data_IF_797537266345
#
_entry.id   IF_797537266345
#
_cell.length_a   1.000
_cell.length_b   1.000
_cell.length_c   1.000
_cell.angle_alpha   90.00
_cell.angle_beta   90.00
_cell.angle_gamma   90.00
#
_symmetry.space_group_name_H-M   'P 1'
#
loop_
_entity.id
_entity.type
_entity.pdbx_description
1 polymer ?
#
# COMPACT_ATOMS: atom_id res chain seq x y z
N UNK A 1 15.45 -12.59 15.82
CA UNK A 1 15.29 -11.35 14.89
C UNK A 1 15.00 -10.08 15.45
N UNK A 2 16.27 -9.39 15.33
CA UNK A 2 16.47 -8.10 15.98
C UNK A 2 15.27 -7.31 15.97
N UNK A 3 14.68 -6.43 16.58
CA UNK A 3 13.60 -5.58 16.07
C UNK A 3 14.10 -4.23 15.26
N UNK A 4 13.45 -4.23 14.53
CA UNK A 4 13.92 -3.09 13.34
C UNK A 4 14.24 -1.92 13.81
N UNK A 5 14.66 -1.04 13.63
CA UNK A 5 15.20 -0.05 14.08
C UNK A 5 15.18 1.09 13.18
N UNK A 6 13.60 1.99 14.20
CA UNK A 6 12.73 3.21 13.43
C UNK A 6 13.28 4.05 13.53
N UNK A 7 13.64 5.20 12.93
CA UNK A 7 14.28 6.56 13.41
C UNK A 7 12.74 7.45 13.09
N UNK A 8 12.24 8.18 13.84
CA UNK A 8 11.57 9.33 13.62
C UNK A 8 11.98 10.59 12.90
N UNK A 9 11.45 10.89 11.92
CA UNK A 9 11.66 11.94 11.20
C UNK A 9 12.62 12.68 11.08
N UNK A 10 12.15 13.60 12.75
CA UNK A 10 12.71 14.60 13.38
C UNK A 10 13.89 14.58 14.08
N UNK A 11 14.76 12.89 14.04
CA UNK A 11 15.99 12.59 14.67
C UNK A 11 16.38 11.67 13.89
N UNK A 12 16.46 11.77 12.67
CA UNK A 12 17.29 11.19 11.40
C UNK A 12 18.17 12.31 10.99
N UNK A 13 19.27 12.03 10.97
CA UNK A 13 20.66 12.58 10.66
C UNK A 13 20.60 12.52 8.83
N UNK A 14 19.96 13.55 8.27
CA UNK A 14 19.89 13.86 6.59
C UNK A 14 21.46 13.29 6.27
N UNK A 15 22.56 13.48 6.43
CA UNK A 15 23.72 13.43 6.03
C UNK A 15 23.96 12.02 5.77
N UNK A 16 24.36 10.88 7.16
CA UNK A 16 24.21 9.86 7.00
C UNK A 16 22.89 9.29 6.11
N UNK A 17 21.79 9.68 6.08
CA UNK A 17 20.85 8.70 5.27
C UNK A 17 21.08 9.48 4.25
N UNK A 18 21.60 10.51 3.23
CA UNK A 18 22.20 10.67 2.19
C UNK A 18 22.85 10.11 1.14
N UNK A 19 24.21 9.54 2.31
CA UNK A 19 25.42 8.68 2.09
C UNK A 19 24.80 7.56 1.83
N UNK A 20 24.37 6.75 2.41
CA UNK A 20 23.36 5.28 2.65
C UNK A 20 22.27 4.92 1.59
N UNK A 21 21.20 6.06 1.06
CA UNK A 21 20.37 6.10 0.50
C UNK A 21 20.56 5.53 -1.16
N UNK A 22 19.89 4.82 -1.48
CA UNK A 22 19.79 4.79 -2.93
C UNK A 22 18.75 4.73 -3.54
N UNK A 23 17.74 4.56 -2.72
CA UNK A 23 15.79 4.29 -3.35
C UNK A 23 15.39 5.49 -2.02
N UNK A 24 14.65 6.01 -2.21
CA UNK A 24 13.91 6.49 -1.51
C UNK A 24 11.92 5.65 -1.60
N UNK A 25 11.68 5.13 -1.19
CA UNK A 25 10.29 4.09 -0.94
C UNK A 25 9.77 4.84 0.33
N UNK A 26 8.59 5.58 -0.38
CA UNK A 26 6.96 6.31 0.07
C UNK A 26 6.01 5.21 0.45
N UNK A 27 5.13 5.37 1.42
CA UNK A 27 3.94 4.62 1.46
C UNK A 27 2.80 6.21 1.27
N UNK A 28 1.89 6.01 0.66
CA UNK A 28 1.32 6.97 0.24
C UNK A 28 -0.05 7.54 1.26
N UNK A 29 -0.73 7.12 1.70
CA UNK A 29 -2.27 7.27 2.32
C UNK A 29 -1.66 7.76 4.23
N UNK A 30 -1.39 8.83 4.46
CA UNK A 30 -1.01 9.11 5.81
C UNK A 30 0.83 9.94 5.82
N UNK A 31 1.01 9.31 4.46
CA UNK A 31 2.72 9.52 4.42
C UNK A 31 2.51 10.65 3.31
N UNK A 32 2.49 10.63 1.86
CA UNK A 32 2.33 11.33 0.93
C UNK A 32 1.39 12.64 0.45
N UNK A 33 0.37 11.69 1.16
CA UNK A 33 -0.82 12.56 1.29
C UNK A 33 -1.89 12.61 2.17
N UNK A 34 -3.14 13.17 2.09
CA UNK A 34 -4.37 12.54 3.25
C UNK A 34 -4.94 11.49 2.86
N UNK A 35 -5.50 10.19 3.99
CA UNK A 35 -6.69 9.24 3.27
C UNK A 35 -7.26 9.33 1.92
N UNK A 36 -6.85 8.68 0.90
CA UNK A 36 -7.75 9.14 -0.56
C UNK A 36 -7.73 10.71 -0.78
N UNK A 37 -6.72 11.10 -0.99
CA UNK A 37 -6.69 13.08 -1.41
C UNK A 37 -5.61 13.02 -2.15
N UNK A 38 -5.63 13.65 -3.28
CA UNK A 38 -4.61 14.38 -3.98
C UNK A 38 -2.70 14.75 -2.86
N UNK A 39 -1.88 14.73 -3.34
CA UNK A 39 -0.86 15.67 -2.46
C UNK A 39 -1.41 16.97 -2.91
N UNK A 40 -0.84 17.72 -1.78
CA UNK A 40 -0.89 19.33 -2.16
C UNK A 40 0.43 19.59 -2.73
N UNK A 41 0.36 20.68 -3.25
CA UNK A 41 1.36 21.52 -4.30
C UNK A 41 2.89 21.60 -3.53
N UNK A 42 2.87 21.76 -2.55
CA UNK A 42 4.30 21.78 -2.08
C UNK A 42 5.10 20.29 -1.50
N UNK A 43 4.39 19.38 -1.51
CA UNK A 43 4.49 17.86 -1.82
C UNK A 43 5.18 17.76 -2.68
N UNK A 44 3.85 17.82 -3.93
CA UNK A 44 4.40 17.31 -4.85
C UNK A 44 5.22 18.02 -5.67
N UNK A 45 5.86 18.98 -5.58
CA UNK A 45 7.16 19.85 -5.98
C UNK A 45 8.45 19.33 -5.61
N UNK A 46 7.84 19.16 -4.42
CA UNK A 46 9.30 18.40 -3.32
C UNK A 46 9.63 17.36 -4.12
N UNK A 47 8.59 15.93 -4.24
CA UNK A 47 8.63 14.34 -4.42
C UNK A 47 9.14 15.10 -5.57
N UNK A 48 8.38 15.40 -6.99
CA UNK A 48 9.39 16.15 -8.19
C UNK A 48 10.56 16.19 -8.54
N UNK A 49 10.96 17.07 -7.63
CA UNK A 49 12.43 17.56 -7.37
C UNK A 49 12.96 16.05 -7.06
N UNK A 50 12.92 15.48 -5.87
CA UNK A 50 13.47 14.59 -5.53
C UNK A 50 13.36 13.19 -6.42
N UNK A 51 13.04 13.40 -7.49
CA UNK A 51 13.24 12.23 -8.44
C UNK A 51 14.16 12.86 -9.63
N UNK A 52 14.64 13.90 -9.46
CA UNK A 52 15.72 14.48 -10.48
C UNK A 52 16.92 13.94 -9.97
N UNK A 53 16.74 13.66 -9.06
CA UNK A 53 17.56 13.62 -7.78
C UNK A 53 18.32 11.92 -7.89
N UNK A 54 17.37 11.17 -7.24
CA UNK A 54 17.40 9.93 -7.06
C UNK A 54 16.44 9.02 -7.41
N UNK A 55 16.07 7.40 -7.50
CA UNK A 55 15.12 6.49 -8.14
C UNK A 55 14.16 6.89 -6.41
N UNK A 56 12.50 6.74 -6.94
CA UNK A 56 11.53 7.54 -6.11
C UNK A 56 10.28 6.15 -5.98
N UNK A 57 9.96 5.68 -5.29
CA UNK A 57 9.30 4.36 -5.23
C UNK A 57 8.43 4.77 -4.34
N UNK A 58 6.84 4.45 -4.72
CA UNK A 58 5.54 4.56 -4.16
C UNK A 58 4.97 3.28 -3.94
N UNK A 59 4.89 3.28 -2.72
CA UNK A 59 4.14 1.91 -2.31
C UNK A 59 2.88 2.32 -1.35
N UNK A 60 1.74 1.98 -2.08
CA UNK A 60 0.26 2.29 -1.88
C UNK A 60 -0.20 0.17 -1.76
N UNK A 61 -1.51 0.26 -0.71
CA UNK A 61 -2.56 -0.66 -1.03
C UNK A 61 -3.80 -0.54 -2.21
N UNK A 62 -3.31 1.10 -2.82
CA UNK A 62 -4.54 1.28 -3.59
C UNK A 62 -4.04 0.94 -5.02
N UNK A 63 -5.63 0.92 -6.05
CA UNK A 63 -4.88 0.53 -7.17
C UNK A 63 -4.44 1.64 -8.08
N UNK A 64 -3.60 1.23 -9.19
CA UNK A 64 -2.99 2.20 -9.77
C UNK A 64 -3.34 3.27 -10.30
N UNK A 65 -5.09 3.38 -10.33
CA UNK A 65 -5.98 5.12 -10.94
C UNK A 65 -5.97 5.85 -9.82
N UNK A 66 -5.80 5.05 -8.07
CA UNK A 66 -5.67 5.65 -6.93
C UNK A 66 -4.18 6.97 -6.91
N UNK A 67 -3.20 5.99 -7.24
CA UNK A 67 -1.98 6.21 -7.61
C UNK A 67 -2.09 7.52 -8.29
N UNK A 68 -1.81 7.43 -9.55
CA UNK A 68 -2.36 8.74 -10.83
C UNK A 68 -3.24 9.52 -10.45
N UNK A 69 -4.50 9.50 -9.47
CA UNK A 69 -4.75 10.84 -9.36
C UNK A 69 -4.04 11.55 -8.22
N UNK A 70 -3.76 10.80 -7.12
CA UNK A 70 -3.14 11.48 -5.99
C UNK A 70 -1.60 11.47 -6.10
N UNK A 71 -0.55 11.15 -6.97
CA UNK A 71 0.53 11.16 -7.02
C UNK A 71 0.96 11.97 -8.33
N UNK A 72 0.85 10.87 -9.78
CA UNK A 72 1.49 11.56 -10.76
C UNK A 72 0.51 12.32 -11.87
N UNK A 73 -0.75 12.49 -10.81
CA UNK A 73 -1.06 13.70 -11.57
C UNK A 73 -0.70 15.45 -11.28
N UNK A 74 -0.37 15.01 -9.76
CA UNK A 74 0.15 16.05 -9.36
C UNK A 74 1.33 16.22 -9.50
N UNK A 75 2.42 15.72 -10.23
CA UNK A 75 3.58 16.22 -10.35
C UNK A 75 3.96 17.54 -11.48
N UNK A 76 4.96 18.07 -11.07
CA UNK A 76 5.45 18.85 -11.89
C UNK A 76 5.89 18.85 -13.20
N UNK A 77 5.82 19.49 -14.09
CA UNK A 77 6.95 19.24 -15.76
C UNK A 77 8.30 18.64 -15.20
N UNK A 78 8.95 19.29 -14.18
CA UNK A 78 10.85 19.03 -14.03
C UNK A 78 10.38 17.75 -13.44
N UNK A 79 9.39 16.65 -12.92
CA UNK A 79 9.30 15.39 -12.18
C UNK A 79 9.94 14.70 -13.49
N UNK A 80 11.73 13.58 -13.17
CA UNK A 80 12.16 12.99 -14.00
C UNK A 80 11.19 11.40 -13.90
N UNK A 81 9.94 11.22 -14.62
CA UNK A 81 8.94 9.80 -14.55
C UNK A 81 9.86 9.06 -14.92
N UNK A 82 11.02 8.30 -14.99
CA UNK A 82 11.55 7.51 -15.48
C UNK A 82 12.83 7.08 -13.81
N UNK A 83 12.78 8.35 -13.27
CA UNK A 83 12.80 7.79 -11.82
C UNK A 83 11.94 6.89 -10.70
N UNK A 84 11.08 7.12 -11.57
CA UNK A 84 9.16 6.97 -10.39
C UNK A 84 9.31 5.06 -10.58
N UNK A 85 8.94 4.27 -9.45
CA UNK A 85 9.01 3.23 -9.52
C UNK A 85 7.47 2.95 -8.72
N UNK A 86 6.26 2.32 -8.98
CA UNK A 86 5.26 2.60 -8.74
C UNK A 86 4.38 0.97 -8.29
N UNK A 87 4.19 1.11 -7.14
CA UNK A 87 3.86 -0.17 -6.39
C UNK A 87 2.39 -0.25 -6.16
N UNK A 88 1.36 0.05 -6.60
CA UNK A 88 -0.05 -0.38 -6.64
C UNK A 88 -0.40 -2.12 -5.65
N UNK A 89 -1.27 -2.07 -5.23
CA UNK A 89 -1.74 -3.64 -4.29
C UNK A 89 -0.80 -3.63 -3.30
N UNK A 90 0.18 -3.06 -2.63
CA UNK A 90 1.14 -3.55 -1.95
C UNK A 90 2.23 -4.37 -2.28
N UNK A 91 2.71 -3.86 -3.85
CA UNK A 91 4.00 -4.50 -4.85
C UNK A 91 3.25 -5.59 -5.22
N UNK A 92 2.36 -6.18 -5.54
CA UNK A 92 1.45 -7.17 -6.62
C UNK A 92 1.36 -7.12 -7.52
N UNK A 93 1.47 -5.54 -8.10
CA UNK A 93 1.66 -4.94 -9.37
C UNK A 93 2.56 -3.89 -9.26
N UNK A 94 3.75 -3.72 -10.11
CA UNK A 94 5.01 -2.56 -10.73
C UNK A 94 4.60 -2.30 -11.72
N UNK A 95 4.71 -1.12 -12.10
CA UNK A 95 4.91 -0.04 -13.23
C UNK A 95 6.04 1.20 -13.36
N UNK A 96 6.37 1.32 -14.41
CA UNK A 96 7.36 1.96 -14.79
C UNK A 96 6.62 3.08 -15.98
N UNK A 97 7.83 4.05 -16.02
CA UNK A 97 7.51 5.03 -17.39
C UNK A 97 8.45 4.53 -18.26
N UNK A 98 7.48 4.70 -19.50
CA UNK A 98 8.38 3.72 -20.99
C UNK A 98 8.83 5.49 -21.62
N UNK A 99 8.55 6.41 -21.50
CA UNK A 99 8.92 7.57 -22.32
C UNK A 99 7.48 8.20 -22.62
N UNK A 100 6.60 7.48 -22.63
CA UNK A 100 5.29 7.91 -23.00
C UNK A 100 3.99 7.71 -21.85
N UNK A 101 4.02 6.61 -21.06
CA UNK A 101 2.45 6.16 -20.26
C UNK A 101 3.54 5.09 -18.93
N UNK A 102 2.58 5.05 -18.25
CA UNK A 102 3.01 4.13 -17.25
C UNK A 102 2.68 2.46 -17.86
N UNK A 103 4.02 2.21 -17.78
CA UNK A 103 3.87 0.51 -18.36
C UNK A 103 3.99 -0.64 -17.47
N UNK A 104 2.98 -1.68 -17.38
CA UNK A 104 2.68 -2.21 -16.38
C UNK A 104 4.05 -3.55 -15.91
N UNK A 105 4.71 -3.57 -15.40
CA UNK A 105 6.24 -4.40 -15.78
C UNK A 105 6.02 -5.78 -14.94
N UNK A 106 5.07 -5.92 -13.96
CA UNK A 106 4.49 -7.29 -13.85
C UNK A 106 3.03 -6.75 -13.37
N UNK A 107 2.45 -8.34 -12.77
CA UNK A 107 1.28 -8.22 -12.01
C UNK A 107 1.25 -9.54 -11.26
N UNK A 108 0.83 -9.66 -10.03
CA UNK A 108 0.86 -11.01 -9.59
C UNK A 108 -0.56 -11.17 -9.11
N UNK A 109 -1.20 -11.44 -9.93
CA UNK A 109 -2.97 -12.45 -9.53
C UNK A 109 -2.97 -13.34 -8.76
N UNK A 110 -4.02 -14.00 -8.14
CA UNK A 110 -4.42 -14.61 -7.67
C UNK A 110 -4.98 -15.79 -8.85
N UNK A 111 -4.43 -17.06 -8.62
CA UNK A 111 -4.92 -18.34 -9.53
C UNK A 111 -6.06 -18.10 -9.73
N UNK A 112 -5.98 -18.48 -11.23
CA UNK A 112 -8.08 -18.61 -11.17
C UNK A 112 -8.89 -19.60 -10.70
N UNK A 113 -7.81 -20.58 -10.07
CA UNK A 113 -8.85 -21.68 -9.11
C UNK A 113 -8.88 -20.95 -7.72
N UNK A 114 -7.62 -20.47 -7.05
CA UNK A 114 -7.67 -19.17 -5.47
C UNK A 114 -9.33 -18.39 -6.16
N UNK A 115 -9.15 -17.55 -7.08
CA UNK A 115 -9.88 -16.80 -7.25
C UNK A 115 -11.62 -17.15 -7.21
N UNK A 116 -11.69 -18.57 -7.96
CA UNK A 116 -12.90 -18.88 -7.63
C UNK A 116 -12.79 -19.70 -6.23
N UNK A 117 -12.29 -20.48 -6.02
CA UNK A 117 -12.28 -21.04 -4.46
C UNK A 117 -12.57 -20.33 -3.38
N UNK A 118 -12.40 -18.26 -3.22
CA UNK A 118 -11.89 -17.38 -2.70
C UNK A 118 -13.53 -16.85 -2.65
N UNK A 119 -14.41 -16.82 -3.79
CA UNK A 119 -15.53 -16.72 -4.13
C UNK A 119 -16.96 -17.34 -3.97
N UNK A 120 -16.59 -18.81 -4.06
CA UNK A 120 -17.06 -19.81 -3.34
C UNK A 120 -16.90 -20.07 -1.79
N UNK A 121 -15.89 -19.79 -1.27
CA UNK A 121 -15.60 -19.98 0.09
C UNK A 121 -16.66 -18.64 0.37
N UNK A 122 -16.20 -17.50 -0.01
CA UNK A 122 -17.04 -16.63 0.75
C UNK A 122 -18.97 -16.77 0.71
N UNK A 123 -19.08 -16.88 -0.32
CA UNK A 123 -20.50 -17.18 -0.60
C UNK A 123 -20.89 -17.91 0.16
N UNK A 124 -20.36 -19.36 0.22
CA UNK A 124 -20.94 -20.68 0.88
C UNK A 124 -20.72 -20.12 2.88
N UNK A 125 -19.78 -19.46 2.97
CA UNK A 125 -19.75 -19.30 4.85
C UNK A 125 -20.73 -18.08 5.32
N UNK A 126 -20.90 -17.06 4.58
CA UNK A 126 -21.86 -16.28 4.45
C UNK A 126 -23.20 -16.77 4.59
N UNK A 127 -23.62 -17.39 3.78
CA UNK A 127 -24.44 -17.90 3.85
C UNK A 127 -24.89 -18.94 4.65
N UNK A 128 -24.32 -19.97 5.23
CA UNK A 128 -24.27 -20.50 6.54
C UNK A 128 -24.49 -19.73 8.18
N UNK A 129 -23.80 -18.39 7.89
CA UNK A 129 -23.58 -17.58 8.91
C UNK A 129 -25.50 -16.56 8.49
N UNK A 130 -25.55 -16.58 7.97
CA UNK A 130 -26.94 -16.59 7.59
C UNK A 130 -26.66 -14.27 7.66
N UNK A 131 -25.21 -13.84 6.53
CA UNK A 131 -25.06 -12.79 6.66
C UNK A 131 -24.92 -12.16 4.74
N UNK A 132 -25.09 -12.77 4.44
CA UNK A 132 -24.74 -12.98 2.99
C UNK A 132 -26.30 -12.65 2.73
N UNK A 133 -26.69 -11.12 1.80
CA UNK A 133 -27.87 -11.05 1.28
C UNK A 133 -27.90 -10.94 -0.47
N UNK A 134 -28.99 -10.39 -1.04
CA UNK A 134 -29.20 -10.73 -2.40
C UNK A 134 -29.57 -8.73 -2.80
N UNK A 135 -30.09 -8.17 -1.28
CA UNK A 135 -30.17 -7.16 -1.61
C UNK A 135 -29.04 -6.25 -1.04
N UNK A 136 -28.42 -5.39 -2.21
CA UNK A 136 -27.11 -4.80 -1.39
C UNK A 136 -26.99 -3.36 -2.53
N UNK A 137 -26.01 -2.71 -1.68
CA UNK A 137 -25.74 -1.32 -2.71
C UNK A 137 -24.22 -1.92 -3.32
N UNK A 138 -24.79 -1.87 -4.67
CA UNK A 138 -23.55 -2.57 -5.71
C UNK A 138 -23.30 -4.25 -5.24
N UNK A 139 -22.08 -4.73 -6.23
CA UNK A 139 -21.83 -6.26 -5.89
C UNK A 139 -20.99 -6.10 -4.00
N UNK A 140 -21.51 -7.66 -3.74
CA UNK A 140 -20.92 -8.47 -2.75
C UNK A 140 -19.57 -8.61 -2.93
N UNK A 141 -19.09 -9.14 -4.00
CA UNK A 141 -18.10 -9.14 -4.41
C UNK A 141 -17.56 -9.07 -5.50
N UNK A 142 -16.19 -8.50 -5.03
CA UNK A 142 -15.68 -7.83 -5.62
C UNK A 142 -13.93 -8.24 -6.37
N UNK A 143 -14.11 -8.48 -7.37
CA UNK A 143 -12.37 -9.39 -8.08
C UNK A 143 -11.70 -8.30 -8.60
N UNK A 144 -10.30 -7.87 -8.17
CA UNK A 144 -9.49 -6.95 -7.97
C UNK A 144 -8.21 -8.28 -8.86
N UNK A 145 -8.61 -9.32 -9.23
CA UNK A 145 -7.35 -9.70 -9.76
C UNK A 145 -6.38 -10.38 -8.43
N UNK A 146 -5.87 -9.63 -7.65
CA UNK A 146 -4.85 -9.64 -6.76
C UNK A 146 -5.28 -10.19 -5.39
N UNK A 147 -6.79 -9.12 -5.17
CA UNK A 147 -7.17 -9.58 -4.47
C UNK A 147 -8.75 -9.76 -4.60
N UNK A 148 -9.78 -10.88 -3.30
CA UNK A 148 -10.85 -10.68 -3.77
C UNK A 148 -11.50 -10.06 -2.09
N UNK A 149 -12.14 -9.67 -2.44
CA UNK A 149 -13.29 -8.11 -1.39
C UNK A 149 -14.46 -9.13 -1.04
N UNK A 150 -14.74 -9.14 -0.36
CA UNK A 150 -16.65 -9.70 0.47
C UNK A 150 -16.64 -8.21 1.11
N UNK A 151 -17.94 -7.66 0.71
CA UNK A 151 -18.66 -6.76 1.65
C UNK A 151 -20.08 -6.52 1.67
N UNK A 152 -20.44 -6.84 3.06
CA UNK A 152 -22.12 -7.97 3.79
C UNK A 152 -22.99 -6.54 2.96
N UNK A 153 -22.60 -5.42 2.67
CA UNK A 153 -23.68 -4.76 2.41
C UNK A 153 -23.51 -3.95 0.67
N UNK A 154 -22.74 -4.63 -0.26
CA UNK A 154 -22.11 -4.22 -1.12
C UNK A 154 -21.06 -3.09 -1.13
N UNK A 155 -20.17 -3.07 -2.31
CA UNK A 155 -19.15 -2.00 -2.60
C UNK A 155 -19.85 -0.67 -2.30
N UNK A 156 -20.86 -0.69 -2.50
CA UNK A 156 -21.48 1.21 -2.92
C UNK A 156 -22.31 1.46 -1.49
N UNK A 157 -22.50 0.74 -0.13
CA UNK A 157 -23.28 1.31 0.66
C UNK A 157 -22.90 2.24 1.17
N UNK A 158 -23.71 2.90 1.92
CA UNK A 158 -23.28 4.56 2.78
C UNK A 158 -22.65 4.14 4.10
N UNK A 159 -21.66 5.16 4.73
CA UNK A 159 -20.84 5.00 5.89
C UNK A 159 -21.81 4.32 6.95
N UNK A 160 -22.76 5.12 7.16
CA UNK A 160 -23.64 5.19 8.52
C UNK A 160 -24.39 3.77 8.32
N UNK A 161 -24.61 3.01 7.27
CA UNK A 161 -25.18 1.90 7.28
C UNK A 161 -24.13 0.53 7.21
N UNK A 162 -22.92 1.20 6.78
CA UNK A 162 -21.54 -0.30 6.78
C UNK A 162 -21.26 0.10 8.61
N UNK A 163 -21.38 1.10 8.91
CA UNK A 163 -20.91 1.22 10.64
C UNK A 163 -21.65 0.76 11.60
N UNK A 164 -23.53 0.64 11.41
CA UNK A 164 -23.88 -0.14 11.71
C UNK A 164 -24.28 -1.70 11.85
N UNK A 165 -23.37 -1.89 10.43
CA UNK A 165 -23.87 -3.34 10.56
C UNK A 165 -23.27 -4.34 11.97
N UNK A 166 -22.01 -4.19 11.70
CA UNK A 166 -21.12 -4.95 12.90
C UNK A 166 -20.74 -4.10 14.02
N UNK A 167 -21.28 -3.72 14.16
CA UNK A 167 -20.10 -2.48 15.36
C UNK A 167 -19.20 -2.68 15.84
N UNK A 168 -19.13 -4.38 16.55
CA UNK A 168 -17.94 -4.83 17.16
C UNK A 168 -17.38 -5.99 16.47
N UNK A 169 -17.63 -5.67 15.33
CA UNK A 169 -16.53 -6.89 14.64
C UNK A 169 -17.00 -8.20 14.24
N UNK A 170 -17.63 -8.79 15.12
CA UNK A 170 -18.00 -10.09 15.49
C UNK A 170 -18.73 -10.76 14.32
N UNK A 171 -19.03 -10.26 13.36
CA UNK A 171 -20.04 -10.78 12.19
C UNK A 171 -18.73 -10.97 10.85
N UNK A 172 -18.18 -10.21 11.04
CA UNK A 172 -16.67 -10.23 9.84
C UNK A 172 -15.57 -11.07 10.18
N UNK A 173 -15.71 -11.06 11.56
CA UNK A 173 -14.40 -12.03 12.22
C UNK A 173 -14.59 -13.19 12.32
N UNK A 174 -15.68 -13.99 12.31
CA UNK A 174 -16.50 -15.17 12.50
C UNK A 174 -16.15 -15.60 10.82
N UNK A 175 -16.87 -14.64 9.69
CA UNK A 175 -16.53 -14.82 8.55
C UNK A 175 -14.95 -14.94 7.97
N UNK A 176 -14.12 -14.33 8.40
CA UNK A 176 -12.85 -14.40 8.26
C UNK A 176 -11.93 -15.49 8.71
N UNK A 177 -12.34 -15.96 9.97
CA UNK A 177 -12.22 -17.08 10.39
C UNK A 177 -12.40 -18.55 9.31
N UNK A 178 -13.82 -18.58 9.35
CA UNK A 178 -14.24 -19.92 8.33
C UNK A 178 -13.76 -20.15 7.14
N UNK A 179 -13.55 -18.72 6.30
CA UNK A 179 -13.00 -18.44 4.99
C UNK A 179 -11.22 -18.53 4.97
N UNK A 180 -10.88 -18.26 6.17
CA UNK A 180 -9.58 -18.69 6.56
C UNK A 180 -9.12 -20.23 6.45
N UNK A 181 -9.80 -21.24 7.14
CA UNK A 181 -9.71 -22.49 7.10
C UNK A 181 -10.02 -23.15 5.95
N UNK A 182 -11.05 -22.75 4.96
CA UNK A 182 -10.95 -23.26 3.78
C UNK A 182 -10.05 -22.86 2.73
N UNK A 183 -9.07 -22.33 2.97
CA UNK A 183 -8.22 -21.25 1.99
C UNK A 183 -6.78 -21.11 2.45
N UNK A 184 -6.28 -22.04 3.72
CA UNK A 184 -4.93 -21.97 4.19
C UNK A 184 -4.21 -21.59 3.29
N UNK A 185 -3.94 -21.58 2.02
CA UNK A 185 -2.96 -21.47 1.26
C UNK A 185 -2.83 -19.62 1.06
N UNK A 186 -4.17 -18.90 1.26
CA UNK A 186 -4.72 -17.96 1.02
C UNK A 186 -4.31 -17.54 2.41
N UNK A 187 -4.54 -15.58 2.25
CA UNK A 187 -4.35 -14.98 3.09
C UNK A 187 -5.63 -14.44 3.53
N UNK A 188 -6.99 -14.49 4.55
CA UNK A 188 -7.86 -14.09 4.92
C UNK A 188 -8.21 -12.67 6.05
N UNK A 189 -8.51 -11.42 5.65
CA UNK A 189 -8.62 -10.50 6.65
C UNK A 189 -10.27 -9.98 6.39
N UNK A 190 -10.07 -10.07 8.08
CA UNK A 190 -11.50 -8.59 7.95
C UNK A 190 -11.18 -7.22 8.13
N UNK A 191 -11.62 -6.57 6.82
CA UNK A 191 -11.43 -5.58 6.78
C UNK A 191 -12.27 -4.48 6.66
N UNK A 192 -12.23 -2.93 6.65
CA UNK A 192 -13.37 -1.84 6.90
C UNK A 192 -14.24 -1.98 7.87
N UNK A 193 -15.42 -1.74 7.73
CA UNK A 193 -16.53 -1.77 8.69
C UNK A 193 -17.39 -3.05 8.73
N UNK A 194 -17.57 -3.72 6.89
CA UNK A 194 -18.18 -4.70 6.47
C UNK A 194 -17.91 -5.74 5.23
N UNK A 195 -16.32 -5.65 5.46
CA UNK A 195 -15.75 -6.27 4.64
C UNK A 195 -14.80 -7.36 4.93
N UNK A 196 -14.62 -8.92 4.45
CA UNK A 196 -13.32 -9.77 4.18
C UNK A 196 -12.94 -9.73 3.15
N UNK A 197 -11.34 -9.31 3.29
CA UNK A 197 -10.33 -9.09 2.09
C UNK A 197 -9.66 -10.72 1.89
N UNK A 198 -9.40 -11.21 0.87
CA UNK A 198 -8.69 -12.36 0.32
C UNK A 198 -7.67 -12.29 -0.44
N UNK A 199 -6.11 -12.56 -0.11
CA UNK A 199 -4.83 -12.03 -0.82
C UNK A 199 -4.13 -12.83 -0.98
N UNK A 200 -3.22 -13.23 -1.78
CA UNK A 200 -1.91 -14.18 -1.81
C UNK A 200 -1.38 -14.11 -0.13
N UNK A 201 -1.24 -15.16 0.25
CA UNK A 201 -0.15 -14.55 1.27
C UNK A 201 1.17 -14.23 1.08
N UNK A 202 1.48 -13.76 2.66
CA UNK A 202 2.59 -12.66 2.70
C UNK A 202 2.93 -11.73 1.15
N UNK A 203 1.79 -11.27 0.90
CA UNK A 203 1.90 -9.76 0.63
C UNK A 203 1.53 -8.72 1.32
N UNK A 204 2.74 -8.14 1.92
CA UNK A 204 3.04 -6.39 2.69
C UNK A 204 3.96 -6.34 2.24
N UNK A 205 4.24 -4.80 2.79
CA UNK A 205 5.49 -3.57 2.35
C UNK A 205 7.06 -4.41 2.51
N UNK A 206 7.11 -6.03 3.41
CA UNK A 206 8.22 -6.47 3.56
C UNK A 206 8.59 -7.08 1.76
N UNK A 207 7.52 -7.66 0.89
CA UNK A 207 7.56 -8.29 -0.50
C UNK A 207 7.62 -6.93 -1.05
N UNK A 208 7.36 -6.08 -0.94
CA UNK A 208 7.27 -5.00 -2.07
C UNK A 208 8.64 -4.14 -2.17
N UNK A 209 8.92 -3.90 -0.98
CA UNK A 209 10.39 -3.44 -0.90
C UNK A 209 11.46 -4.80 -1.53
N UNK A 210 11.72 -6.11 -1.30
CA UNK A 210 12.06 -6.83 -1.89
C UNK A 210 12.04 -6.52 -3.34
N UNK A 211 10.74 -6.78 -3.70
CA UNK A 211 10.92 -6.47 -5.15
C UNK A 211 11.39 -5.52 -5.70
N UNK A 212 11.32 -4.22 -5.31
CA UNK A 212 11.77 -2.62 -5.42
C UNK A 212 13.38 -3.08 -5.37
N UNK A 213 14.03 -3.92 -4.44
CA UNK A 213 15.53 -4.34 -4.42
C UNK A 213 15.85 -4.86 -6.20
N UNK A 214 14.95 -5.86 -6.20
CA UNK A 214 15.31 -6.63 -6.92
C UNK A 214 15.30 -6.00 -8.45
N UNK A 215 13.70 -4.82 -8.66
CA UNK A 215 14.08 -4.12 -9.89
C UNK A 215 15.05 -2.98 -9.65
N UNK A 216 15.53 -2.85 -8.93
CA UNK A 216 16.65 -1.43 -8.95
C UNK A 216 17.81 -1.73 -8.74
N UNK A 217 18.00 -3.55 -8.21
CA UNK A 217 19.59 -4.13 -8.06
C UNK A 217 20.07 -3.18 -7.10
N UNK A 218 19.36 -2.43 -6.10
CA UNK A 218 20.06 -2.09 -4.55
C UNK A 218 19.40 -2.51 -3.70
N UNK A 219 20.52 -2.93 -2.43
CA UNK A 219 20.09 -3.85 -1.46
C UNK A 219 18.86 -3.10 -0.58
N UNK A 220 18.00 -4.47 0.14
CA UNK A 220 16.71 -3.72 0.80
C UNK A 220 17.54 -2.57 1.92
N UNK A 221 18.62 -2.75 2.48
CA UNK A 221 19.20 -1.93 3.42
C UNK A 221 19.94 -0.29 3.07
N UNK A 222 19.98 -0.08 1.77
CA UNK A 222 19.94 1.13 0.80
C UNK A 222 18.48 1.39 0.93
N UNK A 223 17.25 1.10 0.48
CA UNK A 223 16.12 1.97 0.05
C UNK A 223 15.91 2.36 2.09
N UNK A 224 15.63 3.79 1.66
CA UNK A 224 15.07 4.59 3.16
C UNK A 224 13.40 4.35 2.40
N UNK A 225 12.93 3.77 3.52
CA UNK A 225 11.25 3.71 3.69
C UNK A 225 10.47 4.69 4.63
N UNK A 226 9.65 5.51 4.45
CA UNK A 226 8.93 6.91 4.63
C UNK A 226 7.19 6.00 5.12
N UNK A 227 6.85 5.98 6.18
CA UNK A 227 5.46 5.72 6.58
C UNK A 227 5.33 6.02 7.63
N UNK A 228 3.85 6.60 7.53
CA UNK A 228 3.28 6.67 9.15
C UNK A 228 2.97 5.54 10.09
N UNK A 229 2.79 4.84 9.52
CA UNK A 229 2.15 3.13 10.38
C UNK A 229 3.20 2.53 10.45
N UNK A 230 4.31 2.48 10.83
CA UNK A 230 5.93 2.00 11.40
C UNK A 230 5.60 1.01 12.80
N UNK A 231 4.38 1.28 13.93
CA UNK A 231 3.93 0.21 14.44
C UNK A 231 3.85 -0.86 14.39
N UNK A 232 4.13 -1.88 15.32
CA UNK A 232 4.40 -3.37 14.91
C UNK A 232 3.09 -3.95 14.33
N UNK A 233 1.79 -2.95 14.43
CA UNK A 233 0.50 -3.88 14.10
C UNK A 233 0.26 -3.23 12.33
N UNK A 234 1.10 -1.75 12.41
CA UNK A 234 1.16 -1.61 11.26
C UNK A 234 1.48 -2.00 9.58
N UNK A 235 0.80 -1.28 8.84
CA UNK A 235 1.17 -1.61 7.81
C UNK A 235 2.84 -1.00 6.89
N UNK A 236 3.07 -0.33 7.36
CA UNK A 236 4.22 0.21 7.49
C UNK A 236 6.06 -0.65 7.74
N UNK A 237 5.42 -1.06 9.15
CA UNK A 237 6.18 -2.04 9.81
C UNK A 237 7.26 -3.38 8.99
N UNK A 238 6.06 -3.97 8.37
CA UNK A 238 7.13 -5.00 7.65
C UNK A 238 8.21 -4.68 6.24
N UNK A 239 8.14 -3.31 6.06
CA UNK A 239 9.47 -2.58 5.13
C UNK A 239 10.26 -2.49 6.30
N UNK A 240 10.27 -2.08 7.74
CA UNK A 240 10.84 -1.92 8.62
C UNK A 240 11.65 -3.38 9.03
N UNK A 241 10.64 -3.95 8.79
CA UNK A 241 11.16 -5.51 9.38
C UNK A 241 11.88 -6.74 8.50
N UNK A 242 12.07 -6.19 6.99
CA UNK A 242 12.39 -6.49 5.67
C UNK A 242 14.41 -5.70 6.10
N UNK A 243 14.02 -4.69 6.83
CA UNK A 243 15.56 -4.44 7.17
C UNK A 243 15.89 -3.04 6.13
N UNK A 244 14.78 -2.61 5.96
CA UNK A 244 15.06 -0.92 5.34
C UNK A 244 15.60 -0.08 6.29
N UNK A 245 15.94 1.11 5.89
CA UNK A 245 16.24 2.29 6.32
C UNK A 245 15.09 3.32 6.62
N UNK A 246 14.40 2.54 8.02
CA UNK A 246 12.85 2.71 8.05
C UNK A 246 12.85 4.11 8.90
N UNK A 247 12.04 5.41 8.15
CA UNK A 247 11.70 6.37 8.64
C UNK A 247 10.16 6.43 8.89
N UNK A 248 9.81 7.15 10.50
CA UNK A 248 8.53 7.00 10.77
C UNK A 248 8.20 8.78 10.71
N UNK A 249 6.71 8.94 9.76
CA UNK A 249 6.38 10.63 9.68
C UNK A 249 5.14 10.51 10.23
N UNK A 250 4.60 11.20 11.17
CA UNK A 250 3.74 11.80 11.58
C UNK A 250 2.56 12.18 10.52
N UNK A 251 2.54 12.95 9.23
CA UNK A 251 1.60 12.85 8.13
C UNK A 251 2.32 13.28 7.01
N UNK A 252 1.34 14.09 5.94
CA UNK A 252 2.13 14.70 4.77
C UNK A 252 2.85 15.96 4.85
N UNK A 253 2.81 16.81 5.87
CA UNK A 253 3.45 17.59 6.45
C UNK A 253 5.05 17.71 7.03
N UNK A 254 4.85 16.18 7.71
CA UNK A 254 6.41 15.65 8.03
C UNK A 254 7.08 15.03 7.15
N UNK A 255 6.67 14.44 6.19
CA UNK A 255 6.71 14.07 5.22
C UNK A 255 7.57 15.59 4.35
N UNK A 256 7.16 16.39 4.12
CA UNK A 256 7.54 17.57 3.17
C UNK A 256 8.80 17.88 3.82
N UNK A 257 8.90 18.29 5.26
CA UNK A 257 10.00 18.37 5.92
C UNK A 257 11.34 17.99 5.53
N UNK A 258 10.96 16.89 5.79
CA UNK A 258 12.24 15.45 5.08
C UNK A 258 12.73 15.57 4.31
N UNK A 259 11.65 15.57 3.09
CA UNK A 259 12.13 15.66 1.55
C UNK A 259 12.77 16.99 1.15
N UNK A 260 12.24 17.97 1.56
CA UNK A 260 13.15 19.21 1.70
C UNK A 260 14.35 19.12 2.20
N UNK A 261 14.64 18.78 3.35
CA UNK A 261 15.94 18.56 3.96
C UNK A 261 17.00 17.59 2.85
N UNK A 262 16.50 16.51 2.20
CA UNK A 262 16.96 14.93 1.80
C UNK A 262 17.31 16.19 0.00
N UNK A 263 16.53 16.92 -0.26
CA UNK A 263 16.55 17.98 -1.44
C UNK A 263 17.54 18.52 -1.35
N UNK A 264 17.68 19.26 -0.45
CA UNK A 264 18.98 20.01 -0.48
C UNK A 264 20.07 19.57 -0.13
N UNK A 265 20.34 18.51 0.65
CA UNK A 265 21.59 17.91 1.08
C UNK A 265 22.03 17.10 -0.35
N UNK A 266 21.34 16.47 -1.11
CA UNK A 266 21.94 15.98 -2.86
C UNK A 266 22.02 16.92 -3.43
N UNK A 267 21.61 17.68 -3.59
CA UNK A 267 22.06 18.79 -4.56
C UNK A 267 23.38 19.45 -4.11
N UNK A 268 24.12 19.34 -2.81
CA UNK A 268 24.93 19.42 -2.80
C UNK A 268 26.50 18.62 -2.99
#
# INVERSE_FOLDING_TARGET
MNEPNIANSTEVDVDALCRRMRVAAFDLDGTLARSKKPMHDDIARALSELTTLIPVAIVSGGVMPLIESQVTDMLTPDADRANLHLMPTTGTRYYRWDGAEWSKVYERDLSAADRRAAVASLERRAREQGIWTDDSWGPIIEDRGSQITYSALGQQAPVDAKERWDPDNAKKNRLAEAVQHDLPNLKVRSGGSTSVDISARDIDKAYAVRELAHATGVDVGSIAFIGDRMDPDGNDYPAAAAGTIAIRVTGPEATLRLIDAINARLRR
#
